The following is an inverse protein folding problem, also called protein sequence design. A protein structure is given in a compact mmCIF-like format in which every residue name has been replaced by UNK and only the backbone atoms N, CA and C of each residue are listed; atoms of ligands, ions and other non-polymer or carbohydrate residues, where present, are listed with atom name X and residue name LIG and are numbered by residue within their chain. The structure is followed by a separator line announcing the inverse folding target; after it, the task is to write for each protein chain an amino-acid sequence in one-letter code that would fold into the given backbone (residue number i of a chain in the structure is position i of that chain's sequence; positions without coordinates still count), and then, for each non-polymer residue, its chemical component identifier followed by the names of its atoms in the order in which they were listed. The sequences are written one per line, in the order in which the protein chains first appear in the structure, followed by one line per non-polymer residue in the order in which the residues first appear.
data_IF_364093200355
#
_entry.id   IF_364093200355
#
_cell.length_a   1.000
_cell.length_b   1.000
_cell.length_c   1.000
_cell.angle_alpha   90.00
_cell.angle_beta   90.00
_cell.angle_gamma   90.00
#
_symmetry.space_group_name_H-M   'P 1'
#
loop_
_entity.id
_entity.type
_entity.pdbx_description
1 polymer ?
#
# COMPACT_ATOMS: atom_id res chain seq x y z
N UNK A 1 11.13 -16.95 -8.73
CA UNK A 1 11.22 -17.43 -6.98
C UNK A 1 10.62 -18.41 -6.89
N UNK A 2 11.46 -19.56 -6.42
CA UNK A 2 10.75 -21.00 -5.67
C UNK A 2 9.49 -20.73 -4.73
N UNK A 3 8.35 -21.20 -4.80
CA UNK A 3 7.27 -21.53 -3.40
C UNK A 3 7.92 -21.64 -2.39
N UNK A 4 8.87 -22.66 -2.31
CA UNK A 4 9.29 -22.98 -1.10
C UNK A 4 10.14 -21.96 0.05
N UNK A 5 10.99 -21.05 -0.88
CA UNK A 5 11.40 -20.06 -0.82
C UNK A 5 10.48 -18.54 -0.13
N UNK A 6 9.33 -18.71 -0.44
CA UNK A 6 8.30 -17.09 -0.30
C UNK A 6 8.43 -17.32 0.81
N UNK A 7 8.38 -15.92 1.77
CA UNK A 7 7.87 -15.44 2.94
C UNK A 7 6.26 -15.41 2.77
N UNK A 8 5.90 -15.79 3.55
CA UNK A 8 4.05 -15.88 3.90
C UNK A 8 3.65 -16.94 3.59
N UNK A 9 2.11 -17.26 3.79
CA UNK A 9 1.60 -18.38 3.82
C UNK A 9 -0.10 -18.30 3.79
N UNK A 10 -0.55 -18.36 2.75
CA UNK A 10 -1.72 -18.82 2.64
C UNK A 10 -3.01 -19.12 3.59
N UNK A 11 -4.11 -18.53 3.78
CA UNK A 11 -4.84 -18.92 4.79
C UNK A 11 -5.70 -19.73 4.18
N UNK A 12 -6.38 -20.71 5.29
CA UNK A 12 -7.76 -21.87 4.43
C UNK A 12 -9.10 -20.77 4.22
N UNK A 13 -9.13 -19.71 5.52
CA UNK A 13 -10.40 -19.43 5.35
C UNK A 13 -9.90 -17.71 5.84
N UNK A 14 -10.71 -16.80 5.57
CA UNK A 14 -10.50 -15.57 5.44
C UNK A 14 -10.38 -15.00 7.22
N UNK A 15 -9.84 -14.23 8.09
CA UNK A 15 -10.21 -13.98 9.06
C UNK A 15 -11.64 -13.28 9.45
N UNK A 16 -11.93 -13.10 10.31
CA UNK A 16 -13.44 -12.56 10.14
C UNK A 16 -13.98 -11.26 10.45
N UNK A 17 -13.10 -10.52 10.65
CA UNK A 17 -12.72 -9.00 10.82
C UNK A 17 -13.12 -8.58 9.04
N UNK A 18 -12.70 -9.41 7.95
CA UNK A 18 -12.25 -9.39 6.57
C UNK A 18 -14.21 -9.41 5.98
N UNK A 19 -14.66 -7.81 6.44
CA UNK A 19 -16.18 -8.14 5.01
C UNK A 19 -16.12 -8.14 3.51
N UNK A 20 -15.25 -7.36 3.01
CA UNK A 20 -15.15 -7.19 1.54
C UNK A 20 -14.70 -8.49 0.80
N UNK A 21 -15.31 -8.79 -0.47
CA UNK A 21 -14.41 -9.81 -1.01
C UNK A 21 -12.81 -9.84 -1.44
N UNK A 22 -12.93 -8.49 -1.68
CA UNK A 22 -11.39 -8.10 -2.20
C UNK A 22 -9.89 -8.63 -1.09
N UNK A 23 -10.53 -7.90 0.53
CA UNK A 23 -10.31 -7.69 1.77
C UNK A 23 -9.99 -9.15 2.13
N UNK A 24 -11.11 -10.09 2.13
CA UNK A 24 -10.74 -11.72 2.36
C UNK A 24 -9.44 -12.15 1.51
N UNK A 25 -9.61 -11.56 0.27
CA UNK A 25 -8.66 -12.71 -0.84
C UNK A 25 -7.17 -12.29 -0.44
N UNK A 26 -7.12 -10.67 -0.22
CA UNK A 26 -6.02 -10.02 0.25
C UNK A 26 -5.37 -11.06 1.17
N UNK A 27 -5.57 -11.19 2.22
CA UNK A 27 -5.52 -11.87 3.68
C UNK A 27 -5.17 -12.99 3.37
N UNK A 28 -6.10 -14.00 2.80
CA UNK A 28 -5.60 -15.12 2.61
C UNK A 28 -5.06 -15.41 1.39
N UNK A 29 -4.24 -15.02 0.38
CA UNK A 29 -3.61 -14.85 -0.89
C UNK A 29 -2.00 -14.63 0.00
N UNK A 30 -2.09 -14.09 1.12
CA UNK A 30 -0.09 -13.71 1.56
C UNK A 30 -0.25 -12.94 1.00
N UNK A 31 -1.01 -11.86 0.98
CA UNK A 31 -0.59 -10.29 0.09
C UNK A 31 -0.47 -9.41 0.92
N UNK A 32 -1.12 -9.44 2.01
CA UNK A 32 -1.56 -8.20 3.53
C UNK A 32 -1.20 -8.96 4.52
N UNK A 33 -1.29 -8.08 6.00
CA UNK A 33 -1.27 -8.61 7.16
C UNK A 33 -1.53 -7.32 7.86
N UNK A 34 -2.59 -7.40 8.54
CA UNK A 34 -3.05 -5.60 9.31
C UNK A 34 -2.16 -5.60 10.46
N UNK A 35 -1.96 -4.81 11.19
CA UNK A 35 -0.97 -4.22 11.69
C UNK A 35 -1.85 -3.68 12.60
N UNK A 36 -2.96 -2.27 12.55
CA UNK A 36 -3.58 -1.60 13.30
C UNK A 36 -4.90 -1.52 12.45
N UNK A 37 -5.53 -0.90 13.37
CA UNK A 37 -6.77 -0.45 12.41
C UNK A 37 -6.37 0.25 11.39
N UNK A 38 -6.78 0.14 10.36
CA UNK A 38 -6.43 0.92 8.52
C UNK A 38 -4.82 0.80 8.42
N UNK A 39 -4.02 -0.12 9.25
CA UNK A 39 -2.57 -0.21 8.96
C UNK A 39 -2.31 -1.65 8.00
N UNK A 40 -1.77 -1.66 7.62
CA UNK A 40 -1.24 -2.96 6.71
C UNK A 40 0.36 -3.46 6.46
N UNK A 41 0.99 -4.33 6.36
CA UNK A 41 1.92 -4.66 5.58
C UNK A 41 1.76 -5.40 4.45
N UNK A 42 2.40 -5.28 3.31
CA UNK A 42 2.69 -5.49 1.92
C UNK A 42 3.62 -6.80 1.89
N UNK A 43 3.17 -8.16 1.66
CA UNK A 43 3.81 -9.33 2.23
C UNK A 43 4.62 -9.58 0.52
N UNK A 44 5.35 -10.26 0.58
CA UNK A 44 6.45 -10.22 -0.77
C UNK A 44 5.69 -10.66 -2.06
N UNK A 45 4.13 -11.11 -2.40
CA UNK A 45 3.53 -10.83 -2.93
C UNK A 45 2.44 -9.95 -3.72
N UNK A 46 2.41 -9.36 -2.65
CA UNK A 46 1.65 -7.54 -2.14
C UNK A 46 2.37 -6.57 -2.82
N UNK A 47 3.58 -6.80 -2.43
CA UNK A 47 4.66 -5.54 -3.02
C UNK A 47 5.04 -5.58 -4.13
N UNK A 48 5.33 -6.38 -4.56
CA UNK A 48 5.42 -6.65 -5.82
C UNK A 48 3.94 -6.31 -6.72
N UNK A 49 3.19 -6.20 -6.46
CA UNK A 49 1.72 -5.71 -7.30
C UNK A 49 1.97 -4.42 -7.31
N UNK A 50 2.34 -4.03 -5.70
CA UNK A 50 2.26 -2.39 -5.49
C UNK A 50 3.42 -1.67 -6.59
N UNK A 51 4.48 -2.36 -6.33
CA UNK A 51 5.57 -2.11 -7.40
C UNK A 51 5.18 -2.06 -9.22
N UNK A 52 4.00 -2.83 -9.47
CA UNK A 52 3.70 -2.86 -10.81
C UNK A 52 2.97 -2.02 -10.75
N UNK A 53 2.07 -1.06 -10.07
CA UNK A 53 1.18 -0.32 -10.63
C UNK A 53 2.02 0.63 -10.46
N UNK A 54 2.80 1.17 -9.32
CA UNK A 54 3.31 2.21 -9.27
C UNK A 54 4.17 2.36 -10.34
N UNK A 55 5.00 1.78 -11.07
CA UNK A 55 5.23 1.45 -12.56
C UNK A 55 4.64 2.11 -13.47
N UNK A 56 3.35 1.52 -13.79
CA UNK A 56 2.62 1.98 -14.75
C UNK A 56 2.44 3.09 -14.75
N UNK A 57 1.83 4.06 -13.16
CA UNK A 57 1.05 5.15 -13.27
C UNK A 57 2.53 5.97 -13.54
N UNK A 58 3.61 5.97 -13.16
CA UNK A 58 4.98 6.17 -13.26
C UNK A 58 5.02 6.81 -14.96
N UNK A 59 4.83 5.40 -15.77
CA UNK A 59 5.31 5.47 -17.18
C UNK A 59 4.01 6.37 -17.77
N UNK A 60 3.05 6.72 -17.11
CA UNK A 60 2.16 7.27 -17.70
C UNK A 60 1.76 8.51 -17.19
N UNK A 61 3.12 9.26 -16.15
CA UNK A 61 3.00 10.35 -15.72
C UNK A 61 4.25 10.80 -16.75
N UNK A 62 5.31 10.25 -17.11
CA UNK A 62 6.16 10.92 -17.87
C UNK A 62 5.65 10.90 -19.23
N UNK A 63 4.77 10.34 -20.17
CA UNK A 63 4.25 10.31 -20.98
C UNK A 63 3.67 11.81 -21.16
N UNK A 64 3.01 12.76 -19.76
CA UNK A 64 2.38 13.99 -19.68
C UNK A 64 3.47 14.84 -19.74
N UNK A 65 4.98 14.62 -19.18
CA UNK A 65 6.18 15.16 -18.92
C UNK A 65 6.28 15.77 -17.49
N UNK A 66 5.46 14.71 -16.31
CA UNK A 66 5.59 15.21 -15.46
C UNK A 66 6.96 14.93 -14.83
N UNK A 67 7.08 15.21 -13.49
CA UNK A 67 8.93 15.30 -12.92
C UNK A 67 8.45 14.72 -11.60
N UNK A 68 8.81 13.45 -11.39
CA UNK A 68 8.56 12.63 -10.03
C UNK A 68 9.49 13.60 -8.69
N UNK A 69 9.06 13.63 -8.29
CA UNK A 69 9.87 13.89 -6.24
C UNK A 69 9.51 13.53 -5.07
N UNK A 70 10.21 12.94 -4.30
CA UNK A 70 9.58 12.96 -2.74
C UNK A 70 9.56 13.97 -1.45
N UNK A 71 8.53 13.70 -0.94
CA UNK A 71 8.20 14.69 -0.05
C UNK A 71 8.65 13.85 1.27
N UNK A 72 8.96 14.79 2.50
CA UNK A 72 8.82 13.98 3.69
C UNK A 72 7.23 13.74 4.72
N UNK A 73 7.61 12.40 4.87
CA UNK A 73 6.06 12.36 5.24
C UNK A 73 5.98 13.31 6.75
N UNK A 74 7.00 13.51 7.50
CA UNK A 74 6.72 14.64 8.54
C UNK A 74 7.17 16.12 8.11
N UNK A 75 6.05 17.01 8.24
CA UNK A 75 5.90 18.21 7.91
C UNK A 75 5.95 19.12 8.84
N UNK A 76 6.71 20.26 8.54
CA UNK A 76 6.44 21.25 9.88
C UNK A 76 4.61 22.33 9.96
N UNK A 77 4.50 22.39 11.31
CA UNK A 77 2.73 22.31 11.29
C UNK A 77 2.87 23.96 10.08
N UNK A 78 3.45 24.99 10.54
CA UNK A 78 3.44 26.49 9.94
C UNK A 78 3.27 26.17 8.65
N UNK A 79 3.04 24.97 7.93
CA UNK A 79 3.04 25.36 6.39
C UNK A 79 1.58 25.23 6.20
N UNK A 80 1.14 24.23 7.09
CA UNK A 80 -0.21 24.05 7.40
C UNK A 80 -1.68 24.97 7.90
N UNK A 81 -1.03 25.42 9.03
CA UNK A 81 -1.56 27.01 9.72
C UNK A 81 -1.27 28.09 8.70
N UNK A 82 -1.00 28.41 7.46
CA UNK A 82 -0.39 29.10 6.34
C UNK A 82 -1.80 29.03 5.30
N UNK A 83 -2.19 27.48 5.20
CA UNK A 83 -3.12 27.88 4.46
C UNK A 83 -4.37 27.33 5.12
N UNK A 84 -4.53 27.18 6.14
CA UNK A 84 -5.60 27.31 7.26
C UNK A 84 -6.04 25.63 7.30
N UNK A 85 -5.32 24.74 6.79
CA UNK A 85 -5.51 23.44 7.11
C UNK A 85 -5.30 22.65 8.42
N UNK A 86 -4.82 23.18 9.29
CA UNK A 86 -4.11 22.48 10.39
C UNK A 86 -5.27 22.88 11.95
N UNK A 87 -6.80 22.66 11.74
CA UNK A 87 -7.70 22.67 12.61
C UNK A 87 -8.68 22.19 11.91
N UNK A 88 -8.65 22.20 10.48
CA UNK A 88 -9.65 21.49 9.97
C UNK A 88 -10.04 20.19 10.20
#
# INVERSE_FOLDING_TARGET
MKQSKLFGRTLREAPAEAQTPGHRLMLRAAIARPLAAGLYTWLPLGFRVAKKVERIIREEQDRIGAQEMEMPVLTPAETWKQTGRWEA
#
